data_IF_922652412673
#
_entry.id   IF_922652412673
#
_cell.length_a   1.000
_cell.length_b   1.000
_cell.length_c   1.000
_cell.angle_alpha   90.00
_cell.angle_beta   90.00
_cell.angle_gamma   90.00
#
_symmetry.space_group_name_H-M   'P 1'
#
loop_
_entity.id
_entity.type
_entity.pdbx_description
1 polymer ?
#
# COMPACT_ATOMS: atom_id res chain seq x y z
N UNK A 1 -0.92 -6.53 -0.83
CA UNK A 1 -1.69 -5.70 -1.65
C UNK A 1 -1.96 -6.55 -2.50
N UNK A 2 -3.33 -6.07 -3.23
CA UNK A 2 -4.01 -7.03 -4.14
C UNK A 2 -3.96 -5.81 -6.16
N UNK A 3 -3.24 -5.91 -6.71
CA UNK A 3 -3.08 -5.52 -8.08
C UNK A 3 -3.92 -6.21 -8.74
N UNK A 4 -5.10 -5.87 -9.20
CA UNK A 4 -6.17 -6.32 -10.67
C UNK A 4 -6.62 -7.48 -9.53
N UNK A 5 -7.18 -7.29 -8.21
CA UNK A 5 -7.79 -8.46 -7.49
C UNK A 5 -6.60 -9.95 -6.96
N UNK A 6 -5.73 -9.95 -7.59
CA UNK A 6 -4.21 -10.57 -7.44
C UNK A 6 -3.72 -10.09 -6.27
N UNK A 7 -3.91 -11.10 -5.07
CA UNK A 7 -3.21 -10.62 -4.02
C UNK A 7 -1.54 -11.30 -4.04
N UNK A 8 -0.84 -10.08 -3.93
CA UNK A 8 0.61 -9.91 -4.03
C UNK A 8 1.21 -9.66 -2.51
N UNK A 9 2.50 -10.33 -2.47
CA UNK A 9 3.15 -9.71 -1.46
C UNK A 9 4.52 -8.63 -1.96
N UNK A 10 4.23 -7.13 -1.20
CA UNK A 10 5.17 -6.46 -1.58
C UNK A 10 6.90 -6.51 -0.71
N UNK A 11 7.91 -6.54 -1.54
CA UNK A 11 8.87 -6.51 -0.97
C UNK A 11 9.75 -5.25 -0.64
N UNK A 12 9.13 -4.38 -1.34
CA UNK A 12 9.74 -3.18 -1.47
C UNK A 12 8.80 -2.45 -1.45
N UNK A 13 9.03 -0.68 -0.85
CA UNK A 13 7.67 -0.17 -0.92
C UNK A 13 9.04 1.46 -0.53
N UNK A 14 8.40 2.54 -1.51
CA UNK A 14 8.87 3.79 -1.24
C UNK A 14 7.93 4.87 -1.76
N UNK A 15 7.90 5.91 -0.85
CA UNK A 15 6.88 7.06 -1.20
C UNK A 15 5.87 7.11 -2.07
N UNK A 16 5.96 6.49 -3.92
CA UNK A 16 5.31 6.18 -4.69
C UNK A 16 5.30 5.41 -5.59
N UNK A 17 5.84 4.17 -4.95
CA UNK A 17 6.46 3.08 -5.84
C UNK A 17 6.98 1.64 -4.85
N UNK A 18 6.22 0.39 -5.15
CA UNK A 18 6.71 -0.45 -4.39
C UNK A 18 6.45 -1.29 -5.30
N UNK A 19 7.45 -2.45 -5.42
CA UNK A 19 8.24 -3.73 -6.26
C UNK A 19 6.72 -4.83 -5.26
N UNK A 20 6.74 -6.03 -5.95
CA UNK A 20 5.87 -7.61 -5.73
C UNK A 20 6.93 -8.45 -6.22
N UNK A 21 6.87 -9.71 -5.48
CA UNK A 21 7.52 -10.84 -6.09
C UNK A 21 6.30 -11.55 -6.70
N UNK A 22 6.72 -12.17 -8.08
CA UNK A 22 5.55 -13.03 -8.70
C UNK A 22 5.86 -14.41 -8.95
N UNK A 23 5.45 -15.63 -8.56
CA UNK A 23 5.99 -17.02 -8.73
C UNK A 23 5.74 -17.19 -10.38
N UNK A 24 5.98 -18.03 -10.93
CA UNK A 24 5.64 -18.48 -12.27
C UNK A 24 4.26 -18.73 -12.17
N UNK A 25 3.75 -19.28 -11.27
CA UNK A 25 2.16 -20.02 -11.47
C UNK A 25 1.36 -18.93 -10.99
N UNK A 26 1.35 -17.87 -10.29
CA UNK A 26 0.45 -16.48 -10.42
C UNK A 26 0.84 -16.05 -11.42
N UNK A 27 1.77 -15.66 -12.21
CA UNK A 27 2.18 -15.20 -13.74
C UNK A 27 1.45 -16.04 -14.74
N UNK A 28 1.52 -17.44 -14.77
CA UNK A 28 0.83 -18.38 -16.27
C UNK A 28 -0.68 -18.13 -15.64
N UNK A 29 -1.53 -17.83 -14.79
CA UNK A 29 -2.50 -17.93 -14.32
C UNK A 29 -3.46 -17.17 -14.35
N UNK A 30 -2.50 -15.71 -14.46
CA UNK A 30 -3.25 -14.12 -14.31
C UNK A 30 -2.87 -13.46 -15.45
N UNK A 31 -3.82 -12.35 -15.23
CA UNK A 31 -3.47 -11.13 -16.64
C UNK A 31 -1.99 -10.66 -16.57
N UNK A 32 -1.44 -11.14 -15.37
CA UNK A 32 -0.25 -10.04 -15.53
C UNK A 32 0.79 -10.75 -16.47
N UNK A 33 0.80 -11.96 -17.00
CA UNK A 33 1.59 -12.28 -17.92
C UNK A 33 1.68 -10.93 -19.63
N UNK A 34 0.23 -10.78 -19.50
CA UNK A 34 0.32 -9.77 -20.63
C UNK A 34 0.15 -8.24 -20.56
N UNK A 35 0.62 -8.09 -19.18
CA UNK A 35 1.25 -6.63 -18.95
C UNK A 35 2.20 -6.06 -19.06
N UNK A 36 2.30 -4.50 -19.95
CA UNK A 36 3.49 -3.85 -19.99
C UNK A 36 3.62 -2.70 -19.56
N UNK A 37 4.91 -2.69 -19.03
CA UNK A 37 5.01 -0.85 -18.68
C UNK A 37 4.39 0.20 -19.00
N UNK A 38 3.65 0.70 -18.47
CA UNK A 38 2.49 2.02 -18.59
C UNK A 38 1.30 1.31 -18.69
N UNK A 39 1.08 0.38 -18.29
CA UNK A 39 -0.43 -0.27 -18.15
C UNK A 39 -1.09 0.30 -16.87
N UNK A 40 -2.27 0.83 -16.66
CA UNK A 40 -2.98 0.84 -15.59
C UNK A 40 -3.53 -0.39 -15.00
N UNK A 41 -3.45 -0.28 -13.58
CA UNK A 41 -4.08 -1.28 -12.89
C UNK A 41 -4.65 -1.22 -11.62
N UNK A 42 -5.53 -1.80 -11.50
CA UNK A 42 -6.46 -1.25 -10.12
C UNK A 42 -5.38 -2.08 -8.75
N UNK A 43 -5.53 -1.37 -7.62
CA UNK A 43 -4.74 -1.64 -6.77
C UNK A 43 -5.83 -1.32 -5.30
N UNK A 44 -5.88 -2.14 -4.69
CA UNK A 44 -6.54 -2.03 -2.90
C UNK A 44 -5.49 -2.47 -1.90
N UNK A 45 -4.87 -1.69 -1.41
CA UNK A 45 -4.48 -2.01 0.01
C UNK A 45 -5.19 -2.76 0.93
N UNK A 46 -4.18 -3.50 1.69
CA UNK A 46 -5.01 -4.26 3.10
C UNK A 46 -5.75 -3.33 4.08
N UNK A 47 -6.97 -3.81 4.28
CA UNK A 47 -7.35 -3.53 5.38
C UNK A 47 -7.25 -3.27 6.73
N UNK A 48 -5.99 -4.28 7.24
CA UNK A 48 -5.42 -4.31 7.82
C UNK A 48 -5.10 -2.99 8.28
N UNK A 49 -4.35 -2.10 7.05
CA UNK A 49 -3.57 -0.62 6.77
C UNK A 49 -4.27 -0.07 7.49
N UNK A 50 -5.90 0.10 7.31
CA UNK A 50 -6.53 1.07 7.19
C UNK A 50 -6.82 1.23 8.54
N UNK A 51 -7.16 -0.53 9.30
CA UNK A 51 -7.46 -0.19 11.11
C UNK A 51 -6.00 -0.33 11.79
N UNK A 52 -4.82 -0.19 11.68
CA UNK A 52 -3.57 0.16 11.97
C UNK A 52 -3.50 1.58 11.81
N UNK A 53 -3.89 2.35 10.44
CA UNK A 53 -3.77 3.89 10.83
C UNK A 53 -4.65 4.51 11.86
N UNK A 54 -5.76 3.94 11.73
CA UNK A 54 -6.97 4.34 12.51
C UNK A 54 -6.26 4.12 14.19
N UNK A 55 -5.70 3.50 14.48
CA UNK A 55 -5.32 2.75 15.85
C UNK A 55 -4.17 3.86 15.72
N UNK A 56 -3.58 3.85 15.39
CA UNK A 56 -2.22 4.83 15.81
C UNK A 56 -2.58 6.51 15.46
N UNK A 57 -3.96 6.80 14.44
CA UNK A 57 -4.32 7.82 14.55
C UNK A 57 -5.04 8.54 15.29
N UNK A 58 -5.77 7.84 16.58
CA UNK A 58 -5.79 8.21 17.65
C UNK A 58 -4.98 8.61 18.68
N UNK A 59 -3.81 8.47 18.87
CA UNK A 59 -2.58 9.69 19.03
C UNK A 59 -1.98 10.97 18.62
N UNK A 60 -2.90 11.71 18.67
CA UNK A 60 -2.60 13.07 18.16
C UNK A 60 -2.65 14.07 19.29
N UNK A 61 -1.41 13.86 19.64
CA UNK A 61 -1.07 15.31 20.54
C UNK A 61 -1.95 16.29 20.31
N UNK A 62 -2.49 17.22 21.05
CA UNK A 62 -3.19 18.36 20.87
C UNK A 62 -1.97 19.23 20.99
N UNK A 63 -1.64 19.84 19.77
CA UNK A 63 -1.14 21.00 19.58
C UNK A 63 -1.70 22.55 20.48
N UNK A 64 -1.72 22.10 21.25
CA UNK A 64 -2.03 23.94 22.04
C UNK A 64 -0.77 23.94 21.78
N UNK A 65 -1.04 24.86 20.36
CA UNK A 65 -0.23 26.47 20.16
C UNK A 65 -0.87 26.89 21.18
N UNK A 66 -0.57 27.52 22.75
CA UNK A 66 -0.40 28.41 23.38
C UNK A 66 0.74 29.13 23.55
N UNK A 67 0.70 30.34 22.86
CA UNK A 67 1.64 31.56 23.00
C UNK A 67 1.89 31.70 24.67
N UNK A 68 3.10 32.19 24.91
CA UNK A 68 3.44 32.54 26.33
C UNK A 68 4.12 31.72 27.41
N UNK A 69 5.61 31.14 27.46
CA UNK A 69 6.40 31.55 28.43
C UNK A 69 7.55 31.45 28.22
N UNK A 70 8.74 32.26 27.82
CA UNK A 70 9.63 32.84 28.15
C UNK A 70 10.32 32.26 26.60
#
# INVERSE_FOLDING_TARGET
VAVDGISLTVNECARQRFSVAIIPHTLRHTNLLGRRVGDKVNIETDIVGKYVQRLLGSGRPNRETSFEDF
#
